data_IF_867753428203
#
_entry.id   IF_867753428203
#
_cell.length_a   1.000
_cell.length_b   1.000
_cell.length_c   1.000
_cell.angle_alpha   90.00
_cell.angle_beta   90.00
_cell.angle_gamma   90.00
#
_symmetry.space_group_name_H-M   'P 1'
#
loop_
_entity.id
_entity.type
_entity.pdbx_description
1 polymer ?
#
# COMPACT_ATOMS: atom_id res chain seq x y z
N UNK A 1 -15.00 4.03 15.81
CA UNK A 1 -15.61 4.42 14.69
C UNK A 1 -17.13 3.69 13.63
N UNK A 2 -16.47 2.79 12.89
CA UNK A 2 -17.06 2.63 12.26
C UNK A 2 -17.95 1.26 12.36
N UNK A 3 -17.28 0.62 13.46
CA UNK A 3 -18.61 -0.59 14.60
C UNK A 3 -19.35 -0.02 15.58
N UNK A 4 -19.24 1.49 15.81
CA UNK A 4 -19.42 1.73 17.34
C UNK A 4 -20.85 2.91 16.46
N UNK A 5 -20.86 3.54 15.26
CA UNK A 5 -21.54 4.38 14.47
C UNK A 5 -22.55 3.09 14.14
N UNK A 6 -24.37 3.57 14.55
CA UNK A 6 -25.40 3.13 14.01
C UNK A 6 -26.07 3.64 12.82
N UNK A 7 -26.07 3.25 12.03
CA UNK A 7 -26.55 3.54 10.90
C UNK A 7 -27.75 3.70 11.12
N UNK A 8 -28.98 2.62 10.97
CA UNK A 8 -30.14 2.39 11.19
C UNK A 8 -29.87 1.34 12.74
N UNK A 9 -31.05 1.84 13.84
CA UNK A 9 -31.15 1.35 15.13
C UNK A 9 -31.20 -0.32 15.44
N UNK A 10 -30.06 -0.11 16.20
CA UNK A 10 -29.14 -1.25 16.23
C UNK A 10 -28.72 -2.26 15.00
N UNK A 11 -28.28 -1.58 14.38
CA UNK A 11 -27.55 -1.67 13.10
C UNK A 11 -26.06 -0.73 12.94
N UNK A 12 -24.79 -1.76 12.52
CA UNK A 12 -23.66 -0.40 12.24
C UNK A 12 -23.55 -0.23 10.65
N UNK A 13 -22.33 0.36 10.34
CA UNK A 13 -21.92 0.58 9.15
C UNK A 13 -21.72 -0.64 8.24
N UNK A 14 -20.97 -1.70 9.29
CA UNK A 14 -20.16 -3.27 8.54
C UNK A 14 -22.06 -4.01 8.33
N UNK A 15 -22.73 -4.32 8.99
CA UNK A 15 -23.96 -4.89 8.66
C UNK A 15 -24.43 -3.80 7.35
N UNK A 16 -23.97 -2.51 7.41
CA UNK A 16 -25.10 -2.07 5.89
C UNK A 16 -23.80 -2.31 4.62
N UNK A 17 -23.06 -2.52 5.36
CA UNK A 17 -21.97 -2.83 3.71
C UNK A 17 -22.47 -4.41 3.61
N UNK A 18 -22.59 -4.80 4.28
CA UNK A 18 -22.59 -6.85 4.20
C UNK A 18 -23.96 -6.54 3.86
N UNK A 19 -25.28 -5.98 4.02
CA UNK A 19 -26.18 -5.78 3.19
C UNK A 19 -26.57 -5.49 1.99
N UNK A 20 -25.49 -4.67 1.38
CA UNK A 20 -25.30 -4.26 -0.09
C UNK A 20 -24.54 -5.19 -1.14
N UNK A 21 -24.21 -6.40 -0.47
CA UNK A 21 -23.20 -7.04 -0.60
C UNK A 21 -21.84 -6.90 -1.09
N UNK A 22 -21.45 -5.95 -0.02
CA UNK A 22 -20.01 -5.76 -0.11
C UNK A 22 -18.77 -7.09 0.01
N UNK A 23 -17.95 -7.29 0.21
CA UNK A 23 -17.56 -8.74 0.12
C UNK A 23 -15.76 -8.36 0.53
N UNK A 24 -15.41 -7.22 0.07
CA UNK A 24 -13.96 -6.51 0.42
C UNK A 24 -14.14 -5.44 0.89
N UNK A 25 -13.38 -5.18 1.68
CA UNK A 25 -13.38 -3.31 2.01
C UNK A 25 -11.45 -2.83 2.05
N UNK A 26 -11.35 -2.07 1.20
CA UNK A 26 -10.08 -1.31 0.97
C UNK A 26 -9.85 -0.14 1.93
N UNK A 27 -8.95 -0.64 3.27
CA UNK A 27 -8.99 0.57 4.01
C UNK A 27 -7.37 1.47 3.15
N UNK A 28 -8.00 2.69 3.46
CA UNK A 28 -6.53 3.67 3.48
C UNK A 28 -5.36 3.52 3.91
N UNK A 29 -4.15 3.66 4.07
CA UNK A 29 -2.83 3.63 4.67
C UNK A 29 -2.96 3.80 5.89
N UNK A 30 -2.97 2.35 6.64
CA UNK A 30 -3.14 2.78 8.44
C UNK A 30 -1.60 2.03 8.80
N UNK A 31 -0.65 2.64 8.49
CA UNK A 31 0.77 2.46 8.88
C UNK A 31 0.68 4.01 9.41
N UNK A 32 1.58 4.37 10.52
CA UNK A 32 1.82 5.37 11.08
C UNK A 32 2.56 6.32 10.62
N UNK A 33 2.18 7.38 10.02
CA UNK A 33 2.19 8.49 9.44
C UNK A 33 2.54 9.49 10.35
N UNK A 34 3.33 10.81 9.58
CA UNK A 34 3.37 11.76 10.24
C UNK A 34 2.30 12.68 10.19
N UNK A 35 2.02 13.18 11.94
CA UNK A 35 0.81 14.06 12.25
C UNK A 35 -0.12 12.97 12.59
N UNK A 36 -1.11 13.44 12.99
CA UNK A 36 -2.71 13.09 13.24
C UNK A 36 -3.69 13.55 12.96
N UNK A 37 -3.43 13.86 11.24
CA UNK A 37 -4.66 14.10 10.66
C UNK A 37 -4.18 14.21 9.12
N UNK A 38 -4.13 12.67 8.33
CA UNK A 38 -3.68 12.46 7.32
C UNK A 38 -4.74 11.35 6.49
N UNK A 39 -4.50 11.40 5.13
CA UNK A 39 -4.63 9.92 4.58
C UNK A 39 -4.27 8.89 4.52
N UNK A 40 -2.63 9.14 5.02
CA UNK A 40 -2.12 8.12 5.54
C UNK A 40 -0.56 7.91 4.77
N UNK A 41 -0.95 8.71 3.56
CA UNK A 41 0.13 8.72 2.30
C UNK A 41 1.34 9.04 2.52
N UNK A 42 1.65 9.28 3.56
CA UNK A 42 3.42 10.13 4.47
C UNK A 42 3.64 9.13 5.49
N UNK A 43 3.74 8.01 5.00
CA UNK A 43 4.15 7.12 5.97
C UNK A 43 5.26 7.07 6.87
N UNK A 44 5.59 7.12 8.09
CA UNK A 44 7.14 6.90 8.87
C UNK A 44 7.40 5.67 9.56
N UNK A 45 6.12 4.51 9.92
CA UNK A 45 6.22 3.58 10.47
C UNK A 45 5.89 2.36 10.17
N UNK A 46 6.79 1.61 9.55
CA UNK A 46 5.61 0.70 9.02
C UNK A 46 5.19 -0.63 9.83
N UNK A 47 5.97 -0.77 10.90
CA UNK A 47 5.21 -2.16 11.18
C UNK A 47 4.52 -1.68 12.46
N UNK A 48 3.70 -0.09 12.73
CA UNK A 48 2.90 0.42 13.64
C UNK A 48 1.93 0.52 12.85
N UNK A 49 0.43 0.71 13.85
CA UNK A 49 -0.24 0.60 13.24
C UNK A 49 -1.03 2.69 13.32
N UNK A 50 -1.52 3.06 12.99
CA UNK A 50 -1.61 4.73 13.05
C UNK A 50 -2.88 4.81 14.64
N UNK A 51 -2.16 5.59 15.58
CA UNK A 51 -2.99 5.73 16.59
C UNK A 51 -4.20 6.53 16.66
N UNK A 52 -4.08 7.55 15.23
CA UNK A 52 -5.69 8.28 15.42
C UNK A 52 -6.66 7.25 15.25
N UNK A 53 -6.76 6.44 14.68
CA UNK A 53 -7.70 5.39 13.67
C UNK A 53 -8.19 4.21 15.26
N UNK A 54 -7.14 4.24 16.30
CA UNK A 54 -7.31 3.04 17.06
C UNK A 54 -5.99 2.82 17.92
N UNK A 55 -6.47 1.53 18.66
CA UNK A 55 -5.17 0.68 19.28
C UNK A 55 -4.66 -0.32 18.21
N UNK A 56 -4.23 -1.60 18.17
CA UNK A 56 -3.53 -2.64 18.12
C UNK A 56 -5.16 -3.71 17.92
N UNK A 57 -5.77 -3.70 19.10
CA UNK A 57 -6.95 -4.61 19.60
C UNK A 57 -7.91 -4.07 19.07
N UNK A 58 -8.23 -2.53 18.08
CA UNK A 58 -9.23 -2.12 17.97
C UNK A 58 -9.23 -2.33 16.34
N UNK A 59 -7.93 -3.08 15.91
CA UNK A 59 -7.58 -2.83 14.12
C UNK A 59 -7.90 -4.58 14.11
N UNK A 60 -7.46 -5.10 15.06
CA UNK A 60 -8.12 -6.77 14.87
C UNK A 60 -9.28 -7.23 15.38
N UNK A 61 -10.09 -6.15 16.31
CA UNK A 61 -11.27 -6.07 16.33
C UNK A 61 -12.19 -6.04 15.48
N UNK A 62 -12.06 -4.77 14.19
CA UNK A 62 -12.64 -4.60 12.99
C UNK A 62 -12.39 -5.66 11.58
N UNK A 63 -11.18 -6.13 12.07
CA UNK A 63 -10.50 -7.28 10.77
C UNK A 63 -11.76 -8.16 11.30
N UNK A 64 -11.71 -8.89 12.55
CA UNK A 64 -12.52 -10.10 12.89
C UNK A 64 -14.00 -9.73 12.67
N UNK A 65 -14.31 -8.54 13.20
CA UNK A 65 -15.87 -8.31 12.97
C UNK A 65 -16.63 -8.23 10.91
N UNK A 66 -15.08 -7.69 10.27
CA UNK A 66 -15.23 -7.66 8.70
C UNK A 66 -15.68 -9.25 8.60
N UNK A 67 -14.69 -10.05 8.84
CA UNK A 67 -14.30 -11.30 8.73
C UNK A 67 -15.87 -12.35 9.19
N UNK A 68 -16.63 -11.76 10.02
CA UNK A 68 -17.81 -12.24 10.51
C UNK A 68 -18.98 -12.21 9.45
N UNK A 69 -18.34 -11.28 9.00
CA UNK A 69 -19.62 -11.15 7.66
C UNK A 69 -19.48 -11.38 6.50
N UNK A 70 -18.05 -12.14 6.25
CA UNK A 70 -17.36 -12.94 5.09
C UNK A 70 -16.89 -11.51 4.16
N UNK A 71 -16.42 -10.04 4.77
CA UNK A 71 -15.83 -8.91 4.06
C UNK A 71 -14.54 -9.00 4.44
N UNK A 72 -13.85 -9.59 3.16
CA UNK A 72 -12.48 -9.39 3.23
C UNK A 72 -11.67 -7.65 3.89
N UNK A 73 -10.55 -7.77 4.36
CA UNK A 73 -9.72 -6.61 4.79
C UNK A 73 -8.54 -6.20 3.57
N UNK A 74 -8.44 -5.29 2.86
CA UNK A 74 -7.02 -5.24 1.85
C UNK A 74 -6.63 -3.91 2.32
N UNK A 75 -5.73 -3.42 2.52
CA UNK A 75 -5.11 -2.20 3.21
C UNK A 75 -4.12 -1.67 1.87
N UNK A 76 -4.48 -0.55 1.94
CA UNK A 76 -3.37 0.63 0.97
C UNK A 76 -2.41 0.74 1.57
N UNK A 77 -0.91 -0.21 0.95
CA UNK A 77 0.26 0.86 1.34
C UNK A 77 0.92 1.06 0.38
N UNK A 78 1.82 2.21 1.04
CA UNK A 78 2.52 3.12 0.52
C UNK A 78 4.19 2.85 0.77
N UNK A 79 4.59 2.29 0.13
CA UNK A 79 6.18 1.68 0.05
C UNK A 79 7.50 2.17 -0.78
N UNK A 80 6.92 2.83 -1.49
CA UNK A 80 7.49 3.61 -2.11
C UNK A 80 8.43 4.96 -1.62
N UNK A 81 7.87 5.40 -1.13
CA UNK A 81 8.42 6.93 -0.04
C UNK A 81 7.89 6.81 1.45
N UNK A 82 9.06 7.49 2.33
CA UNK A 82 8.61 7.94 3.35
C UNK A 82 9.05 9.61 3.91
N UNK A 83 8.52 9.89 4.67
CA UNK A 83 8.29 11.22 5.47
C UNK A 83 9.98 11.76 5.67
N UNK A 84 10.52 12.12 6.15
CA UNK A 84 11.70 12.52 7.14
C UNK A 84 11.76 12.20 8.63
N UNK A 85 10.89 11.73 9.17
CA UNK A 85 10.57 10.96 10.35
C UNK A 85 10.97 9.54 10.54
N UNK A 86 11.25 9.03 9.40
CA UNK A 86 11.73 7.59 8.96
C UNK A 86 12.36 7.43 9.95
N UNK A 87 13.16 6.33 10.57
CA UNK A 87 14.41 6.14 11.22
C UNK A 87 15.25 6.39 10.14
N UNK A 88 15.37 5.65 9.46
CA UNK A 88 16.75 5.71 8.39
C UNK A 88 17.02 7.09 8.13
N UNK A 89 15.56 7.90 7.57
CA UNK A 89 15.88 9.17 7.10
C UNK A 89 16.93 9.92 8.61
N UNK A 90 16.36 9.86 9.56
CA UNK A 90 16.99 10.78 10.71
C UNK A 90 18.18 9.99 11.14
N UNK A 91 18.42 8.75 10.52
CA UNK A 91 20.11 8.61 10.91
C UNK A 91 21.16 8.79 9.64
N UNK A 92 20.71 8.80 8.42
CA UNK A 92 21.22 9.41 7.24
C UNK A 92 20.81 10.23 6.51
N UNK A 93 20.84 11.96 7.22
CA UNK A 93 20.06 12.61 6.23
C UNK A 93 21.81 13.67 6.59
N UNK A 94 21.63 14.84 5.28
CA UNK A 94 22.33 15.84 5.24
C UNK A 94 21.50 17.35 5.50
N UNK A 95 22.58 18.28 5.64
CA UNK A 95 21.94 19.49 6.88
C UNK A 95 20.40 20.19 5.61
N UNK A 96 20.13 19.27 4.72
CA UNK A 96 19.19 20.12 4.18
C UNK A 96 17.72 19.37 4.40
N UNK A 97 18.10 18.25 5.19
CA UNK A 97 17.08 17.43 5.28
C UNK A 97 16.75 16.15 4.28
N UNK A 98 17.88 15.90 3.56
CA UNK A 98 17.58 15.27 2.50
C UNK A 98 18.58 14.13 2.50
N UNK A 99 18.32 12.70 2.69
CA UNK A 99 18.86 11.42 2.41
C UNK A 99 20.03 11.96 1.92
N UNK A 100 21.12 11.59 2.76
CA UNK A 100 22.72 12.07 2.82
C UNK A 100 23.24 10.97 1.49
N UNK A 101 24.46 10.90 0.60
CA UNK A 101 24.84 10.19 -0.56
C UNK A 101 25.49 8.98 0.28
N UNK A 102 25.78 8.65 1.85
CA UNK A 102 26.31 8.11 1.99
C UNK A 102 24.34 6.62 2.99
N UNK A 103 23.48 7.19 2.87
CA UNK A 103 21.97 6.19 2.88
C UNK A 103 22.19 5.35 2.11
N UNK A 104 22.17 4.30 2.10
CA UNK A 104 21.66 2.83 1.31
C UNK A 104 20.50 2.62 1.39
N UNK A 105 19.33 3.07 2.23
CA UNK A 105 17.90 2.94 2.02
C UNK A 105 16.94 3.99 1.26
N UNK A 106 17.84 5.08 1.10
CA UNK A 106 16.75 6.24 0.30
C UNK A 106 18.12 6.72 -0.95
N UNK A 107 16.90 6.64 -1.81
CA UNK A 107 17.95 7.45 -2.89
C UNK A 107 17.64 9.35 -2.48
N UNK A 108 18.83 9.76 -3.11
CA UNK A 108 19.44 11.39 -2.67
C UNK A 108 18.68 12.21 -3.78
N UNK A 109 17.95 11.86 -4.64
CA UNK A 109 17.63 12.25 -5.74
C UNK A 109 16.77 11.35 -6.17
N UNK A 110 15.39 11.37 -6.07
CA UNK A 110 14.32 10.51 -6.81
C UNK A 110 14.61 9.94 -8.02
N UNK A 111 14.42 8.82 -8.36
CA UNK A 111 14.58 8.04 -9.59
C UNK A 111 13.14 8.00 -10.71
N UNK A 112 12.36 8.64 -10.00
CA UNK A 112 11.16 8.94 -11.48
C UNK A 112 9.89 10.22 -10.74
N UNK A 113 9.51 10.91 -11.73
CA UNK A 113 8.97 12.38 -11.73
C UNK A 113 7.87 13.13 -10.76
N UNK A 114 6.89 11.56 -10.26
CA UNK A 114 6.12 11.61 -9.38
C UNK A 114 6.34 11.21 -7.75
N UNK A 115 7.72 11.49 -7.88
CA UNK A 115 7.99 11.66 -6.17
C UNK A 115 7.59 12.17 -5.09
N UNK A 116 6.84 12.12 -3.96
CA UNK A 116 6.88 12.45 -2.88
C UNK A 116 7.77 12.34 -1.14
N UNK A 117 8.04 13.33 -0.71
CA UNK A 117 8.91 12.91 0.33
C UNK A 117 10.58 12.29 -0.03
N UNK A 118 10.89 10.82 0.62
CA UNK A 118 12.09 10.90 0.51
C UNK A 118 11.70 9.12 -0.16
N UNK A 119 12.59 9.24 -1.88
CA UNK A 119 12.00 8.13 -2.67
C UNK A 119 13.27 6.52 -1.52
N UNK A 120 12.42 5.47 -1.48
CA UNK A 120 13.09 4.25 -1.31
C UNK A 120 14.30 3.61 -2.60
N UNK A 121 15.28 3.61 -2.12
CA UNK A 121 16.31 2.80 -2.96
C UNK A 121 15.73 1.04 -2.91
N UNK A 122 15.03 0.17 -3.56
CA UNK A 122 14.52 -0.83 -3.42
C UNK A 122 15.34 -2.32 -4.12
N UNK A 123 16.61 -1.49 -4.85
CA UNK A 123 17.18 -2.18 -4.98
C UNK A 123 18.54 -2.54 -4.10
N UNK A 124 18.86 -1.82 -2.90
CA UNK A 124 19.27 -2.73 -1.88
C UNK A 124 18.95 -3.66 -1.26
N UNK A 125 19.29 -4.59 -0.89
CA UNK A 125 18.76 -5.91 -0.15
C UNK A 125 18.19 -5.79 0.85
N UNK A 126 18.46 -4.73 1.88
CA UNK A 126 18.24 -4.27 3.27
C UNK A 126 16.82 -3.85 3.38
N UNK A 127 16.64 -3.37 1.77
CA UNK A 127 15.40 -1.98 1.53
C UNK A 127 14.43 -3.51 1.53
N UNK A 128 14.74 -4.23 0.53
CA UNK A 128 13.58 -5.15 0.13
C UNK A 128 13.24 -6.79 1.63
N UNK A 129 14.14 -6.32 2.07
CA UNK A 129 14.29 -7.62 3.22
C UNK A 129 13.19 -6.98 4.22
N UNK A 130 13.53 -5.68 4.66
CA UNK A 130 12.25 -4.55 5.18
C UNK A 130 10.76 -4.64 4.82
N UNK A 131 10.86 -4.64 3.99
CA UNK A 131 9.54 -4.34 3.32
C UNK A 131 8.93 -6.12 2.87
N UNK A 132 9.80 -6.73 2.81
CA UNK A 132 9.09 -8.18 3.27
C UNK A 132 8.53 -8.84 4.40
N UNK A 133 9.55 -8.69 5.20
CA UNK A 133 9.30 -8.81 6.82
C UNK A 133 8.02 -7.95 7.08
N UNK A 134 8.06 -6.81 6.70
CA UNK A 134 6.39 -5.97 6.77
C UNK A 134 5.30 -6.57 6.35
N UNK A 135 5.43 -6.80 5.39
CA UNK A 135 4.05 -7.35 4.17
C UNK A 135 3.89 -8.50 5.32
N UNK A 136 5.22 -9.95 5.88
CA UNK A 136 4.41 -10.44 5.79
C UNK A 136 3.32 -10.68 7.09
N UNK A 137 4.57 -9.71 8.14
CA UNK A 137 3.85 -8.88 9.51
C UNK A 137 2.38 -8.47 9.34
N UNK A 138 2.12 -8.21 8.81
CA UNK A 138 0.90 -7.13 8.40
C UNK A 138 -0.38 -8.71 8.53
N UNK A 139 -0.06 -9.19 7.59
CA UNK A 139 -0.57 -10.77 7.09
C UNK A 139 -0.70 -11.44 8.47
N UNK A 140 0.44 -11.85 9.11
CA UNK A 140 -0.01 -12.77 10.63
C UNK A 140 -0.22 -11.93 11.59
N UNK A 141 0.38 -10.88 11.93
CA UNK A 141 -0.15 -10.48 13.24
C UNK A 141 -2.07 -9.35 13.12
N UNK A 142 -1.95 -8.82 11.76
CA UNK A 142 -3.30 -8.74 12.02
C UNK A 142 -4.56 -9.68 10.98
N UNK A 143 -4.28 -10.16 10.46
CA UNK A 143 -4.81 -11.37 9.78
C UNK A 143 -5.41 -10.63 8.48
N UNK A 144 -4.79 -9.67 7.59
CA UNK A 144 -5.43 -8.88 6.30
C UNK A 144 -5.50 -10.16 5.53
N UNK A 145 -6.58 -9.75 4.84
CA UNK A 145 -6.52 -10.38 3.52
C UNK A 145 -5.66 -9.94 2.04
N UNK A 146 -5.08 -9.23 2.25
CA UNK A 146 -4.34 -8.47 0.90
C UNK A 146 -4.34 -7.26 1.02
N UNK A 147 -3.32 -6.89 -0.22
CA UNK A 147 -2.84 -4.97 -0.45
C UNK A 147 -3.21 -4.49 -1.71
N UNK A 148 -2.92 -2.98 -1.44
CA UNK A 148 -3.25 -2.30 -2.77
C UNK A 148 -1.82 -1.41 -2.49
N UNK A 149 -1.02 -2.06 -3.48
CA UNK A 149 0.34 -0.85 -3.60
C UNK A 149 0.02 0.84 -4.21
N UNK A 150 0.22 1.44 -3.30
CA UNK A 150 0.59 2.79 -3.93
C UNK A 150 1.41 2.92 -4.83
N UNK A 151 1.12 3.95 -5.80
CA UNK A 151 2.61 3.93 -7.12
C UNK A 151 3.27 3.27 -7.13
N UNK A 152 2.96 1.56 -7.36
CA UNK A 152 3.53 0.67 -7.32
C UNK A 152 5.03 0.54 -8.98
N UNK A 153 3.97 2.00 -9.39
CA UNK A 153 5.62 2.02 -10.58
C UNK A 153 6.35 2.66 -10.19
N UNK A 154 6.63 3.38 -8.78
CA UNK A 154 7.45 4.10 -8.09
C UNK A 154 8.41 3.21 -7.78
N UNK A 155 8.79 1.78 -7.52
CA UNK A 155 9.26 0.88 -6.53
C UNK A 155 11.01 1.05 -7.88
N UNK A 156 10.95 1.24 -8.66
CA UNK A 156 11.89 1.51 -9.77
C UNK A 156 13.17 2.27 -9.18
N UNK A 157 14.45 1.27 -9.73
CA UNK A 157 15.81 2.66 -9.69
C UNK A 157 16.32 2.88 -10.87
N UNK A 158 15.60 2.35 -11.78
CA UNK A 158 15.80 3.04 -13.07
C UNK A 158 15.24 4.97 -13.44
N UNK A 159 16.52 5.64 -13.63
CA UNK A 159 16.51 7.01 -13.74
C UNK A 159 15.69 7.71 -14.50
N UNK A 160 14.42 8.10 -14.65
CA UNK A 160 13.64 8.78 -15.15
C UNK A 160 13.83 10.15 -15.33
N UNK A 161 14.48 10.64 -13.85
CA UNK A 161 14.09 12.29 -13.28
C UNK A 161 12.49 12.52 -14.00
N UNK A 162 12.94 14.01 -14.51
CA UNK A 162 11.28 14.49 -14.43
C UNK A 162 10.28 13.82 -15.82
N UNK A 163 10.74 12.60 -16.88
CA UNK A 163 10.71 12.70 -17.79
C UNK A 163 9.35 11.04 -17.69
N UNK A 164 7.97 11.87 -17.93
CA UNK A 164 7.01 10.81 -17.64
C UNK A 164 7.46 9.74 -18.69
N UNK A 165 7.30 10.10 -19.67
CA UNK A 165 7.47 9.01 -21.38
C UNK A 165 8.50 8.10 -20.59
N UNK A 166 9.58 8.23 -20.40
CA UNK A 166 10.65 7.17 -20.26
C UNK A 166 10.62 6.60 -18.64
N UNK A 167 9.48 7.02 -17.78
CA UNK A 167 9.24 6.25 -16.60
C UNK A 167 7.80 5.49 -16.81
N UNK A 168 7.25 5.63 -18.35
CA UNK A 168 6.32 4.75 -18.78
C UNK A 168 6.26 3.30 -19.63
N UNK A 169 8.04 3.89 -19.62
CA UNK A 169 8.62 2.71 -20.38
C UNK A 169 8.65 1.28 -19.69
N UNK A 170 8.81 0.21 -20.07
CA UNK A 170 8.86 -1.26 -19.50
C UNK A 170 10.07 -0.97 -18.95
N UNK A 171 10.24 -1.80 -17.81
CA UNK A 171 11.24 -2.43 -16.66
C UNK A 171 11.14 -3.68 -16.04
N UNK A 172 11.83 -4.11 -16.67
CA UNK A 172 12.38 -5.25 -16.10
C UNK A 172 12.82 -5.66 -14.50
N UNK A 173 13.51 -4.43 -14.11
CA UNK A 173 14.50 -4.23 -12.63
C UNK A 173 13.02 -4.08 -11.69
N UNK A 174 12.13 -3.16 -12.07
CA UNK A 174 10.89 -3.02 -11.45
C UNK A 174 9.92 -4.27 -11.25
N UNK A 175 9.82 -4.85 -12.39
CA UNK A 175 8.99 -6.55 -12.86
C UNK A 175 9.36 -7.40 -11.83
N UNK A 176 10.72 -7.64 -11.46
CA UNK A 176 11.51 -8.45 -10.73
C UNK A 176 11.33 -7.58 -8.99
N UNK A 177 11.26 -6.66 -8.70
CA UNK A 177 11.20 -6.47 -7.54
C UNK A 177 9.32 -6.38 -6.63
N UNK A 178 8.55 -6.36 -7.52
CA UNK A 178 7.48 -6.06 -7.43
C UNK A 178 6.90 -8.37 -7.17
N UNK A 179 7.65 -8.56 -8.15
CA UNK A 179 7.61 -10.03 -7.74
C UNK A 179 7.95 -10.72 -6.91
N UNK A 180 9.31 -10.25 -6.13
CA UNK A 180 9.78 -10.28 -5.06
C UNK A 180 8.90 -10.01 -3.70
N UNK A 181 8.23 -9.48 -3.93
CA UNK A 181 7.15 -8.80 -2.92
C UNK A 181 6.02 -9.35 -2.69
N UNK A 182 5.56 -9.99 -3.76
CA UNK A 182 4.29 -10.63 -4.40
C UNK A 182 4.53 -12.57 -3.62
N UNK A 183 6.10 -12.77 -4.26
CA UNK A 183 6.46 -14.08 -3.54
C UNK A 183 6.23 -14.06 -1.40
N UNK A 184 6.86 -12.93 -1.50
CA UNK A 184 7.25 -13.08 0.30
C UNK A 184 5.78 -12.74 0.38
N UNK A 185 4.45 -12.51 0.06
CA UNK A 185 3.04 -12.31 0.30
C UNK A 185 2.56 -13.78 0.44
N UNK A 186 3.11 -14.34 -0.55
CA UNK A 186 2.10 -15.92 -1.03
C UNK A 186 2.49 -16.96 -0.19
N UNK A 187 4.28 -16.68 0.50
CA UNK A 187 4.93 -17.70 1.45
C UNK A 187 3.69 -17.39 2.33
N UNK A 188 3.42 -16.44 2.90
CA UNK A 188 2.47 -16.63 4.08
C UNK A 188 0.99 -16.68 3.79
N UNK A 189 0.69 -15.71 3.04
CA UNK A 189 -0.68 -16.00 2.64
C UNK A 189 -1.24 -16.54 0.86
N UNK A 190 -1.07 -17.80 0.91
CA UNK A 190 -1.05 -18.12 -1.27
C UNK A 190 -2.32 -17.51 -1.45
N UNK A 191 -3.64 -16.72 -0.88
CA UNK A 191 -4.53 -16.61 -1.48
C UNK A 191 -4.91 -14.98 -1.30
N UNK A 192 -4.12 -14.56 -0.72
CA UNK A 192 -4.11 -12.63 -0.44
C UNK A 192 -3.99 -11.98 -1.92
N UNK A 193 -5.05 -11.31 -1.38
CA UNK A 193 -5.19 -9.79 -2.91
C UNK A 193 -4.28 -9.23 -2.61
N UNK A 194 -3.39 -8.86 -4.20
CA UNK A 194 -2.31 -8.14 -4.74
C UNK A 194 -2.79 -7.19 -5.65
N UNK A 195 -3.20 -6.01 -5.16
CA UNK A 195 -3.38 -5.01 -6.33
C UNK A 195 -2.53 -3.54 -6.53
N UNK A 196 -1.69 -3.64 -7.64
CA UNK A 196 -1.59 -2.84 -7.90
C UNK A 196 -1.67 -1.08 -8.49
N UNK A 197 -1.70 -0.24 -7.92
CA UNK A 197 -1.66 1.27 -8.64
C UNK A 197 -0.50 0.82 -9.66
N UNK A 198 -0.48 0.76 -10.74
CA UNK A 198 0.98 1.00 -11.82
C UNK A 198 0.57 1.97 -12.80
N UNK A 199 -0.19 1.21 -14.02
CA UNK A 199 -0.26 2.59 -14.79
C UNK A 199 1.19 2.54 -16.16
N UNK A 200 1.73 1.83 -16.37
CA UNK A 200 2.62 1.33 -16.46
C UNK A 200 2.70 0.94 -18.36
N UNK A 201 4.01 0.27 -19.15
CA UNK A 201 3.61 0.43 -20.46
C UNK A 201 2.85 -1.53 -20.28
N UNK A 202 1.81 -1.46 -21.59
CA UNK A 202 0.96 -2.78 -21.64
C UNK A 202 1.04 -3.75 -21.28
N UNK A 203 2.42 -4.26 -21.84
CA UNK A 203 3.87 -5.41 -21.86
C UNK A 203 4.27 -5.74 -20.28
N UNK A 204 4.68 -4.31 -19.66
CA UNK A 204 4.97 -4.68 -17.81
C UNK A 204 3.68 -4.96 -17.60
N UNK A 205 2.49 -4.47 -17.60
CA UNK A 205 1.09 -4.75 -16.93
C UNK A 205 0.71 -5.95 -17.51
N UNK A 206 0.66 -6.21 -18.45
CA UNK A 206 0.59 -8.17 -19.15
C UNK A 206 0.83 -8.98 -18.05
N UNK A 207 2.48 -8.55 -17.97
CA UNK A 207 3.29 -9.42 -17.73
C UNK A 207 3.09 -9.62 -15.91
N UNK A 208 3.04 -8.79 -15.40
CA UNK A 208 2.69 -8.33 -13.85
C UNK A 208 1.17 -8.96 -13.43
N UNK A 209 0.23 -9.09 -14.61
CA UNK A 209 -1.60 -9.52 -14.35
C UNK A 209 -0.95 -11.10 -14.62
N UNK A 210 -0.50 -11.85 -15.19
CA UNK A 210 -0.27 -12.88 -15.41
C UNK A 210 0.98 -13.72 -14.20
N UNK A 211 1.25 -13.15 -13.47
CA UNK A 211 2.12 -13.43 -12.09
C UNK A 211 1.39 -13.39 -11.21
N UNK A 212 1.27 -15.24 -10.52
CA UNK A 212 0.35 -15.31 -9.39
C UNK A 212 -0.92 -14.65 -8.76
N UNK A 213 -1.59 -14.31 -9.88
CA UNK A 213 -2.72 -13.71 -9.28
C UNK A 213 -2.54 -12.59 -8.99
N UNK A 214 -1.97 -11.53 -9.52
CA UNK A 214 -1.68 -9.96 -9.46
C UNK A 214 -2.43 -9.53 -10.21
N UNK A 215 -3.29 -8.53 -9.26
CA UNK A 215 -4.62 -7.84 -9.91
C UNK A 215 -4.37 -6.08 -9.75
N UNK A 216 -4.30 -5.36 -11.36
CA UNK A 216 -3.94 -4.12 -11.93
C UNK A 216 -4.99 -3.46 -11.66
N UNK A 217 -5.20 -2.23 -10.64
CA UNK A 217 -5.70 -1.16 -10.61
C UNK A 217 -5.90 -0.17 -11.63
N UNK A 218 -7.09 -0.49 -12.33
CA UNK A 218 -7.26 0.49 -14.10
C UNK A 218 -8.50 1.47 -13.50
N UNK A 219 -8.01 2.45 -13.97
CA UNK A 219 -9.37 3.46 -14.16
C UNK A 219 -9.53 3.00 -16.02
N UNK A 220 -11.21 2.82 -15.60
CA UNK A 220 -12.03 2.49 -17.20
C UNK A 220 -12.30 3.50 -16.99
N UNK A 221 -11.79 4.32 -18.15
CA UNK A 221 -12.88 5.44 -18.87
C UNK A 221 -13.61 4.38 -20.18
N UNK A 222 -14.92 4.99 -19.80
CA UNK A 222 -16.26 4.86 -20.27
C UNK A 222 -16.60 3.52 -20.89
N UNK A 223 -16.89 2.82 -20.78
CA UNK A 223 -17.98 1.26 -21.47
C UNK A 223 -18.20 0.13 -21.22
N UNK A 224 -17.40 -0.57 -20.38
CA UNK A 224 -17.70 -1.31 -20.18
C UNK A 224 -17.69 -1.98 -18.53
N UNK A 225 -18.68 -2.89 -17.72
CA UNK A 225 -18.86 -3.03 -16.41
C UNK A 225 -18.26 -4.50 -16.40
N UNK A 226 -17.24 -4.43 -16.18
CA UNK A 226 -16.74 -5.92 -15.30
C UNK A 226 -16.74 -5.93 -13.82
N UNK A 227 -17.58 -6.42 -13.26
CA UNK A 227 -17.95 -6.38 -11.70
C UNK A 227 -16.97 -6.46 -10.96
N UNK A 228 -16.32 -5.68 -10.41
CA UNK A 228 -14.97 -4.79 -9.71
C UNK A 228 -15.67 -4.23 -8.39
N UNK A 229 -14.60 -4.64 -7.43
CA UNK A 229 -14.83 -4.16 -6.31
C UNK A 229 -15.10 -2.86 -6.37
N UNK A 230 -16.57 -2.84 -5.59
CA UNK A 230 -16.95 -1.37 -5.42
C UNK A 230 -15.70 -0.80 -3.76
N UNK A 231 -15.18 -0.13 -4.56
CA UNK A 231 -14.09 1.12 -3.84
C UNK A 231 -14.74 2.08 -2.13
N UNK A 232 -15.05 1.53 -1.48
CA UNK A 232 -15.93 2.19 -0.52
C UNK A 232 -14.29 3.09 0.05
N UNK A 233 -13.65 4.45 -0.53
CA UNK A 233 -12.97 5.15 0.46
C UNK A 233 -13.33 5.38 1.57
N UNK A 234 -13.42 5.13 2.96
CA UNK A 234 -13.90 5.73 4.34
C UNK A 234 -12.85 7.04 4.34
N UNK A 235 -12.78 8.46 3.73
CA UNK A 235 -12.32 9.28 4.56
C UNK A 235 -13.41 9.34 5.30
N UNK A 236 -12.96 9.09 6.77
CA UNK A 236 -13.99 9.54 7.99
C UNK A 236 -13.35 10.63 8.50
N UNK A 237 -13.48 11.78 8.41
CA UNK A 237 -13.48 13.05 9.30
C UNK A 237 -13.67 12.69 10.49
N UNK A 238 -12.73 12.75 11.76
CA UNK A 238 -12.54 13.36 12.60
C UNK A 238 -13.59 14.09 12.92
#
# INVERSE_FOLDING_TARGET
AIMDREWESGKNWLDYLQNLGVNAIELMPIQEFDGNDSWGYNPCFYFAADKAYGTIEDYKTFIDECHKRGIAVIVDIVINHATGLHPWMKMWCDSDGQASNSNPFFNKVARHPFNVFHDFNHEYPKTRQYFKDMLQYWLKEYNIDGYRFDLSKGLTQKNSGSNVGTWNQYDASRIAIIKDYADAIREVEPDAYIILEHLSDAQEETELANYKGILLWLFIAEGEILQFLLYFIMSVPI
#
